data_IF_436225242078
#
_entry.id   IF_436225242078
#
_cell.length_a   1.000
_cell.length_b   1.000
_cell.length_c   1.000
_cell.angle_alpha   90.00
_cell.angle_beta   90.00
_cell.angle_gamma   90.00
#
_symmetry.space_group_name_H-M   'P 1'
#
loop_
_entity.id
_entity.type
_entity.pdbx_description
1 polymer ?
#
# COMPACT_ATOMS: atom_id res chain seq x y z
N UNK A 1 -15.94 -15.00 3.65
CA UNK A 1 -14.85 -15.47 3.79
C UNK A 1 -14.26 -16.44 2.74
N UNK A 2 -14.82 -17.23 2.04
CA UNK A 2 -14.36 -18.30 1.19
C UNK A 2 -14.18 -17.85 -0.51
N UNK A 3 -13.91 -16.54 -0.75
CA UNK A 3 -13.51 -16.31 -2.03
C UNK A 3 -12.54 -15.93 -2.22
N UNK A 4 -12.03 -14.91 -1.12
CA UNK A 4 -10.49 -14.57 -0.89
C UNK A 4 -9.70 -15.59 -1.02
N UNK A 5 -9.89 -17.15 -0.54
CA UNK A 5 -9.20 -18.10 -0.67
C UNK A 5 -9.24 -18.85 -1.93
N UNK A 6 -10.67 -18.50 -3.06
CA UNK A 6 -10.49 -19.14 -4.26
C UNK A 6 -9.76 -18.32 -4.68
N UNK A 7 -9.69 -17.05 -4.98
CA UNK A 7 -8.77 -16.23 -5.62
C UNK A 7 -7.41 -16.27 -5.58
N UNK A 8 -7.16 -16.79 -4.54
CA UNK A 8 -5.76 -16.89 -4.29
C UNK A 8 -5.56 -18.66 -4.53
N UNK A 9 -6.35 -19.29 -4.52
CA UNK A 9 -6.13 -20.93 -4.84
C UNK A 9 -5.81 -21.17 -6.50
N UNK A 10 -7.12 -19.94 -7.23
CA UNK A 10 -6.74 -20.16 -8.84
C UNK A 10 -5.88 -19.33 -9.54
N UNK A 11 -4.87 -18.46 -8.63
CA UNK A 11 -3.83 -17.56 -8.61
C UNK A 11 -2.98 -18.78 -8.49
N UNK A 12 -2.24 -19.68 -7.18
CA UNK A 12 -1.54 -20.50 -7.21
C UNK A 12 -1.61 -21.91 -8.08
N UNK A 13 -2.54 -22.11 -8.49
CA UNK A 13 -3.05 -23.27 -9.94
C UNK A 13 -2.10 -22.83 -11.13
N UNK A 14 -2.78 -21.54 -11.24
CA UNK A 14 -2.10 -21.03 -12.54
C UNK A 14 -0.90 -20.54 -12.49
N UNK A 15 0.04 -20.45 -11.50
CA UNK A 15 1.73 -19.88 -11.14
C UNK A 15 2.12 -21.29 -11.05
N UNK A 16 1.28 -22.06 -10.81
CA UNK A 16 2.10 -23.79 -10.47
C UNK A 16 1.93 -24.37 -12.31
N UNK A 17 1.03 -24.15 -13.04
CA UNK A 17 0.49 -24.28 -14.37
C UNK A 17 1.55 -23.90 -15.00
N UNK A 18 2.30 -22.68 -14.78
CA UNK A 18 3.07 -21.26 -15.41
C UNK A 18 4.42 -22.42 -15.26
N UNK A 19 5.06 -22.54 -13.98
CA UNK A 19 5.71 -23.41 -13.42
C UNK A 19 6.49 -24.62 -13.92
N UNK A 20 5.36 -24.98 -14.99
CA UNK A 20 5.91 -26.45 -15.61
C UNK A 20 6.35 -26.65 -16.96
N UNK A 21 6.99 -25.10 -17.61
CA UNK A 21 6.97 -25.04 -18.57
C UNK A 21 8.15 -25.38 -19.46
N UNK A 22 8.80 -26.76 -18.68
CA UNK A 22 9.71 -27.77 -19.07
C UNK A 22 9.10 -29.20 -19.96
N UNK A 23 7.71 -29.29 -19.53
CA UNK A 23 7.25 -30.47 -20.07
C UNK A 23 6.31 -30.16 -21.41
N UNK A 24 5.46 -28.69 -21.17
CA UNK A 24 4.46 -28.39 -22.14
C UNK A 24 4.47 -26.60 -22.52
N UNK A 25 5.37 -26.39 -23.24
CA UNK A 25 5.50 -24.80 -23.39
C UNK A 25 3.77 -24.40 -23.95
N UNK A 26 3.48 -24.92 -24.56
CA UNK A 26 1.56 -24.37 -25.03
C UNK A 26 0.97 -24.16 -23.82
N UNK A 27 0.67 -25.13 -22.65
CA UNK A 27 0.15 -25.22 -22.08
C UNK A 27 0.28 -23.98 -20.50
N UNK A 28 1.88 -23.76 -20.66
CA UNK A 28 2.26 -22.76 -19.56
C UNK A 28 1.96 -21.62 -19.99
N UNK A 29 1.78 -21.45 -21.52
CA UNK A 29 1.63 -19.97 -22.24
C UNK A 29 0.20 -19.89 -22.22
N UNK A 30 -0.39 -21.03 -22.07
CA UNK A 30 -1.85 -20.91 -22.19
C UNK A 30 -2.35 -20.42 -20.75
N UNK A 31 -2.15 -20.71 -19.62
CA UNK A 31 -1.83 -20.59 -17.83
C UNK A 31 -1.96 -18.96 -17.83
N UNK A 32 -0.37 -18.98 -18.84
CA UNK A 32 -0.16 -17.34 -18.56
C UNK A 32 -0.86 -16.43 -19.30
N UNK A 33 -1.68 -16.60 -20.20
CA UNK A 33 -2.71 -15.77 -20.73
C UNK A 33 -3.73 -15.64 -19.97
N UNK A 34 -3.70 -16.77 -19.16
CA UNK A 34 -4.99 -17.19 -18.57
C UNK A 34 -5.06 -16.29 -17.13
N UNK A 35 -4.39 -16.52 -16.71
CA UNK A 35 -3.43 -15.28 -15.59
C UNK A 35 -3.56 -14.18 -15.33
N UNK A 36 -2.76 -13.40 -16.59
CA UNK A 36 -3.34 -11.98 -16.67
C UNK A 36 -4.27 -11.69 -17.34
N UNK A 37 -5.56 -12.40 -18.02
CA UNK A 37 -7.03 -11.98 -18.23
C UNK A 37 -7.05 -11.91 -16.76
N UNK A 38 -7.40 -12.53 -15.72
CA UNK A 38 -8.00 -12.78 -14.63
C UNK A 38 -7.36 -11.81 -13.66
N UNK A 39 -5.85 -11.53 -13.66
CA UNK A 39 -5.31 -10.84 -12.40
C UNK A 39 -4.50 -9.68 -12.98
N UNK A 40 -4.48 -9.42 -14.01
CA UNK A 40 -3.89 -7.99 -14.42
C UNK A 40 -4.24 -6.94 -14.19
N UNK A 41 -5.57 -6.44 -13.88
CA UNK A 41 -5.99 -5.31 -13.08
C UNK A 41 -5.59 -4.89 -11.32
N UNK A 42 -5.59 -6.28 -11.02
CA UNK A 42 -5.04 -6.61 -9.58
C UNK A 42 -3.54 -6.54 -9.29
N UNK A 43 -2.82 -6.89 -9.79
CA UNK A 43 -1.41 -6.62 -10.56
C UNK A 43 -1.11 -5.33 -10.58
N UNK A 44 -1.61 -4.53 -11.71
CA UNK A 44 -1.95 -2.94 -11.62
C UNK A 44 -2.38 -2.04 -10.77
N UNK A 45 -3.40 -2.72 -10.13
CA UNK A 45 -3.39 -1.76 -8.53
C UNK A 45 -2.12 -2.38 -7.55
N UNK A 46 -1.44 -3.40 -7.41
CA UNK A 46 -0.70 -3.46 -6.36
C UNK A 46 0.43 -2.78 -6.81
N UNK A 47 0.84 -2.24 -7.92
CA UNK A 47 1.80 -1.85 -8.85
C UNK A 47 1.58 0.04 -8.60
N UNK A 48 0.37 0.35 -8.72
CA UNK A 48 -0.37 1.72 -8.52
C UNK A 48 -0.13 2.03 -6.73
N UNK A 49 -0.23 1.43 -5.94
CA UNK A 49 -0.02 1.46 -4.94
C UNK A 49 1.04 1.32 -4.16
N UNK A 50 1.85 0.59 -4.97
CA UNK A 50 2.91 0.55 -4.14
C UNK A 50 4.11 2.13 -4.85
N UNK A 51 3.53 2.37 -6.26
CA UNK A 51 4.50 3.31 -6.76
C UNK A 51 3.86 4.58 -5.84
N UNK A 52 2.48 5.16 -5.22
CA UNK A 52 2.26 6.08 -4.61
C UNK A 52 2.82 6.14 -3.38
N UNK A 53 3.21 5.07 -2.54
CA UNK A 53 3.88 4.78 -1.39
C UNK A 53 5.23 5.31 -1.75
N UNK A 54 5.90 4.28 -2.62
CA UNK A 54 7.35 5.14 -2.76
C UNK A 54 7.63 6.64 -3.39
N UNK A 55 6.65 7.69 -3.48
CA UNK A 55 6.24 8.44 -4.33
C UNK A 55 7.33 8.61 -5.52
N UNK A 56 6.89 7.88 -6.59
CA UNK A 56 7.40 7.49 -7.62
C UNK A 56 6.77 9.48 -8.55
N UNK A 57 8.17 9.80 -9.62
CA UNK A 57 7.21 10.73 -10.25
C UNK A 57 6.55 10.02 -11.25
N UNK A 58 5.31 10.61 -11.81
CA UNK A 58 4.77 10.19 -12.88
C UNK A 58 3.72 8.59 -12.65
N UNK A 59 4.25 8.43 -11.03
CA UNK A 59 3.39 6.96 -10.77
C UNK A 59 2.45 6.34 -11.33
N UNK A 60 1.63 6.56 -12.08
CA UNK A 60 0.58 6.07 -13.05
C UNK A 60 1.23 5.38 -14.28
N UNK A 61 1.59 6.18 -14.91
CA UNK A 61 2.86 5.56 -16.05
C UNK A 61 3.65 4.63 -15.54
N UNK A 62 4.32 5.12 -14.49
CA UNK A 62 5.00 4.13 -14.17
C UNK A 62 4.89 3.01 -13.43
N UNK A 63 3.82 2.60 -13.03
CA UNK A 63 2.45 1.70 -12.34
C UNK A 63 2.19 0.75 -13.71
N UNK A 64 1.78 1.01 -14.67
CA UNK A 64 1.80 0.45 -15.67
C UNK A 64 2.59 -0.80 -16.53
N UNK A 65 3.87 0.23 -16.36
CA UNK A 65 4.95 -0.13 -17.18
C UNK A 65 5.97 -1.56 -15.88
N UNK A 66 5.75 -0.78 -14.31
CA UNK A 66 6.21 -2.09 -13.79
C UNK A 66 5.00 -3.45 -13.43
N UNK A 67 3.90 -2.91 -14.05
CA UNK A 67 2.78 -4.00 -14.12
C UNK A 67 3.29 -4.99 -15.56
N UNK A 68 4.09 -4.15 -15.95
CA UNK A 68 3.93 -5.04 -17.03
C UNK A 68 5.49 -6.38 -17.11
N UNK A 69 6.24 -5.81 -16.48
CA UNK A 69 7.55 -6.12 -16.00
C UNK A 69 7.09 -7.30 -14.69
N UNK A 70 6.32 -6.68 -13.69
CA UNK A 70 5.99 -7.98 -12.66
C UNK A 70 5.35 -9.16 -13.40
N UNK A 71 4.70 -8.80 -14.57
CA UNK A 71 3.83 -10.31 -14.69
C UNK A 71 4.96 -10.90 -15.65
N UNK A 72 5.75 -10.49 -16.63
CA UNK A 72 7.11 -11.11 -16.88
C UNK A 72 7.78 -12.01 -15.90
N UNK A 73 7.90 -10.91 -14.91
CA UNK A 73 8.35 -11.99 -14.06
C UNK A 73 8.03 -12.73 -13.08
N UNK A 74 6.82 -12.62 -13.08
CA UNK A 74 5.71 -13.87 -12.47
C UNK A 74 5.71 -14.80 -13.40
N UNK A 75 6.23 -14.95 -14.86
CA UNK A 75 6.47 -16.38 -15.42
C UNK A 75 7.60 -16.82 -14.98
N UNK A 76 8.57 -15.66 -15.26
CA UNK A 76 9.92 -16.44 -15.20
C UNK A 76 10.47 -17.15 -14.02
N UNK A 77 9.97 -16.44 -12.76
CA UNK A 77 10.37 -17.07 -11.86
C UNK A 77 8.78 -17.43 -10.75
N UNK A 78 7.93 -18.17 -11.63
CA UNK A 78 7.07 -19.24 -11.58
C UNK A 78 7.65 -20.41 -10.73
N UNK A 79 8.79 -21.33 -10.88
CA UNK A 79 9.49 -22.14 -10.62
C UNK A 79 9.65 -21.84 -9.29
N UNK A 80 9.58 -20.84 -8.51
CA UNK A 80 10.60 -20.36 -7.51
C UNK A 80 9.20 -20.48 -6.39
N UNK A 81 7.92 -20.17 -7.05
CA UNK A 81 6.92 -19.70 -6.30
C UNK A 81 6.45 -21.58 -5.48
N UNK A 82 6.60 -21.17 -3.46
CA UNK A 82 6.48 -22.29 -2.77
C UNK A 82 4.91 -21.98 -2.48
N UNK A 83 3.41 -22.72 -2.75
CA UNK A 83 2.68 -22.38 -1.68
C UNK A 83 2.64 -22.53 -0.37
N UNK A 84 3.67 -23.68 -0.13
CA UNK A 84 3.84 -23.54 1.66
C UNK A 84 4.39 -22.29 2.37
N UNK A 85 5.00 -21.48 1.49
CA UNK A 85 5.92 -20.22 2.04
C UNK A 85 5.03 -18.98 2.46
N UNK A 86 3.95 -18.76 1.78
CA UNK A 86 2.91 -18.03 1.80
C UNK A 86 1.86 -18.01 0.41
N UNK A 87 0.90 -16.53 0.51
CA UNK A 87 0.04 -16.26 -0.18
C UNK A 87 0.90 -16.10 -1.51
N UNK A 88 0.13 -16.59 -2.66
CA UNK A 88 0.71 -16.06 -4.27
C UNK A 88 0.88 -14.68 -4.08
N UNK A 89 -0.17 -13.55 -3.41
CA UNK A 89 -0.45 -12.50 -3.64
C UNK A 89 0.63 -11.78 -2.84
N UNK A 90 1.06 -12.39 -2.09
CA UNK A 90 2.38 -11.65 -1.12
C UNK A 90 3.77 -11.85 -2.13
N UNK A 91 3.78 -13.01 -2.53
CA UNK A 91 4.69 -12.86 -3.63
C UNK A 91 4.78 -12.71 -4.44
N UNK A 92 3.57 -11.97 -5.18
CA UNK A 92 3.68 -11.31 -7.11
C UNK A 92 4.19 -9.60 -6.05
N UNK A 93 3.17 -9.69 -4.51
CA UNK A 93 3.56 -7.92 -4.04
C UNK A 93 5.35 -7.76 -4.07
N UNK A 94 5.85 -9.00 -3.52
CA UNK A 94 6.97 -8.79 -3.95
C UNK A 94 8.07 -8.69 -4.76
N UNK A 95 7.60 -9.20 -5.97
CA UNK A 95 8.52 -9.12 -7.09
C UNK A 95 7.89 -7.52 -7.79
N UNK A 96 6.80 -7.00 -8.04
CA UNK A 96 6.08 -6.11 -8.03
C UNK A 96 7.04 -4.82 -7.55
N UNK A 97 7.30 -5.21 -5.92
CA UNK A 97 8.14 -4.12 -4.65
C UNK A 97 9.38 -3.79 -5.27
N UNK A 98 10.56 -5.07 -5.63
CA UNK A 98 11.47 -5.41 -6.82
C UNK A 98 11.62 -4.48 -7.58
N UNK A 99 10.74 -4.47 -8.94
CA UNK A 99 10.10 -4.07 -10.17
C UNK A 99 10.41 -2.31 -10.21
N UNK A 100 9.69 -2.33 -9.07
CA UNK A 100 9.30 -0.08 -8.85
C UNK A 100 11.32 -0.14 -8.10
N UNK A 101 11.18 -0.99 -6.93
CA UNK A 101 13.08 0.10 -6.56
C UNK A 101 13.92 -0.68 -7.37
N UNK A 102 14.01 -1.28 -8.50
CA UNK A 102 15.47 -1.33 -9.33
C UNK A 102 14.81 -0.41 -10.40
N UNK A 103 13.73 0.02 -11.23
CA UNK A 103 13.06 1.52 -11.43
C UNK A 103 13.73 2.80 -10.45
N UNK A 104 13.63 2.79 -9.89
CA UNK A 104 13.90 4.18 -9.04
C UNK A 104 15.47 4.20 -9.26
N UNK A 105 16.16 2.83 -8.92
CA UNK A 105 17.40 2.84 -8.43
C UNK A 105 17.93 3.19 -9.83
N UNK A 106 17.37 3.10 -11.08
CA UNK A 106 17.85 3.12 -12.52
C UNK A 106 17.73 4.87 -12.93
N UNK A 107 16.28 5.53 -12.27
CA UNK A 107 16.15 6.66 -12.62
C UNK A 107 16.97 7.49 -11.55
N UNK A 108 17.55 7.53 -10.28
CA UNK A 108 18.24 7.37 -9.56
C UNK A 108 19.59 7.54 -10.38
N UNK A 109 20.26 6.79 -11.14
CA UNK A 109 21.60 6.52 -10.96
C UNK A 109 21.54 7.55 -12.78
N UNK A 110 20.34 7.90 -13.14
CA UNK A 110 20.03 8.94 -14.07
C UNK A 110 20.08 10.17 -13.80
N UNK A 111 19.99 10.42 -12.44
CA UNK A 111 20.51 11.87 -12.03
C UNK A 111 21.81 12.02 -12.41
N UNK A 112 22.29 12.84 -13.22
CA UNK A 112 23.90 13.11 -13.97
C UNK A 112 24.60 13.24 -12.56
N UNK A 113 25.84 13.05 -12.72
CA UNK A 113 26.55 13.32 -11.66
C UNK A 113 26.78 15.26 -11.12
N UNK A 114 26.65 15.76 -12.91
CA UNK A 114 25.69 17.36 -12.19
C UNK A 114 24.47 17.59 -11.40
N UNK A 115 23.61 16.81 -11.72
CA UNK A 115 22.68 16.95 -10.73
C UNK A 115 22.62 16.27 -9.43
N UNK A 116 23.48 15.47 -9.02
CA UNK A 116 24.11 14.98 -7.48
C UNK A 116 24.72 16.22 -6.93
N UNK A 117 25.84 16.93 -7.87
CA UNK A 117 26.73 18.07 -7.24
C UNK A 117 25.81 19.35 -6.88
N UNK A 118 24.48 19.35 -8.18
CA UNK A 118 23.80 20.67 -7.91
C UNK A 118 22.83 20.48 -6.68
N UNK A 119 21.93 19.36 -6.14
CA UNK A 119 21.68 19.02 -5.09
C UNK A 119 22.65 18.69 -3.90
N UNK A 120 23.95 18.35 -4.05
CA UNK A 120 25.03 18.50 -2.81
C UNK A 120 25.28 20.11 -2.24
N UNK A 121 25.71 21.20 -3.33
CA UNK A 121 25.62 22.05 -3.56
C UNK A 121 24.53 23.16 -3.25
N UNK A 122 23.36 22.76 -3.03
CA UNK A 122 21.95 23.10 -2.59
C UNK A 122 21.99 23.20 -0.92
N UNK A 123 21.84 21.70 -1.08
CA UNK A 123 22.25 21.44 1.02
C UNK A 123 22.92 21.52 1.45
N UNK A 124 24.46 22.06 1.12
CA UNK A 124 25.25 22.95 1.80
C UNK A 124 25.61 24.00 1.76
N UNK A 125 24.22 25.01 0.78
CA UNK A 125 24.00 26.33 1.23
C UNK A 125 22.89 26.24 2.05
N UNK A 126 21.65 25.39 2.06
CA UNK A 126 20.97 25.77 2.94
C UNK A 126 21.59 25.09 4.21
N UNK A 127 22.12 24.32 4.86
CA UNK A 127 23.21 24.00 6.16
C UNK A 127 23.56 25.43 6.45
N UNK A 128 24.62 26.14 5.24
CA UNK A 128 25.31 27.44 6.17
C UNK A 128 24.26 28.50 6.26
N UNK A 129 23.16 28.54 5.31
CA UNK A 129 22.01 29.64 5.93
C UNK A 129 21.59 29.22 7.09
N UNK A 130 21.11 27.95 7.11
CA UNK A 130 20.80 27.63 8.89
C UNK A 130 21.93 27.39 9.99
N UNK A 131 22.95 27.57 9.70
CA UNK A 131 24.46 27.65 10.34
C UNK A 131 24.37 29.42 10.77
N UNK A 132 24.21 29.98 9.82
CA UNK A 132 24.51 31.32 9.93
C UNK A 132 22.73 31.96 10.98
N UNK A 133 22.10 31.55 10.35
CA UNK A 133 20.97 31.85 11.55
C UNK A 133 20.66 31.43 12.97
N UNK A 134 21.64 29.94 13.26
CA UNK A 134 21.64 29.40 14.43
C UNK A 134 22.97 30.32 15.50
N UNK A 135 23.99 30.96 14.67
CA UNK A 135 24.98 31.52 15.01
C UNK A 135 24.41 33.07 15.50
N UNK A 136 23.36 33.74 14.80
CA UNK A 136 22.71 34.98 14.96
C UNK A 136 21.45 34.45 15.84
N UNK A 137 21.19 33.52 16.21
CA UNK A 137 20.20 33.09 17.15
C UNK A 137 20.91 32.68 18.45
N UNK A 138 22.28 32.35 18.79
CA UNK A 138 23.42 32.34 19.80
C UNK A 138 23.38 33.96 20.67
N UNK A 139 23.07 34.84 19.46
CA UNK A 139 23.36 36.18 20.03
C UNK A 139 22.50 37.06 20.94
N UNK A 140 20.80 36.01 20.39
CA UNK A 140 19.71 36.56 21.07
C UNK A 140 19.27 35.75 22.04
N UNK A 141 20.18 34.65 22.54
CA UNK A 141 20.04 33.67 23.26
C UNK A 141 20.20 34.18 24.66
N UNK A 142 21.11 35.27 25.13
CA UNK A 142 21.62 36.05 26.25
C UNK A 142 20.26 36.83 26.91
N UNK A 143 19.24 37.19 26.50
CA UNK A 143 18.16 37.68 26.88
C UNK A 143 16.86 37.30 26.75
N UNK A 144 16.53 35.28 26.80
CA UNK A 144 15.31 34.66 27.09
C UNK A 144 15.34 33.62 27.70
N UNK A 145 16.54 33.33 28.49
CA UNK A 145 16.34 32.13 29.66
C UNK A 145 15.27 31.74 30.08
N UNK A 146 13.68 32.46 30.06
CA UNK A 146 12.44 32.28 30.80
C UNK A 146 11.34 31.17 29.94
N UNK A 147 12.25 30.60 28.92
CA UNK A 147 10.97 30.00 27.35
C UNK A 147 10.84 28.79 27.21
N UNK A 148 12.08 28.07 27.65
CA UNK A 148 12.37 26.72 27.11
C UNK A 148 12.40 26.00 28.23
N UNK A 149 10.55 25.19 28.65
CA UNK A 149 10.94 23.62 28.85
C UNK A 149 9.13 23.23 28.53
N UNK A 150 9.51 22.56 27.25
CA UNK A 150 8.24 21.49 26.79
C UNK A 150 8.64 20.84 25.46
N UNK A 151 8.80 19.59 25.03
CA UNK A 151 8.97 19.20 24.07
C UNK A 151 9.31 17.51 24.41
N UNK A 152 9.08 17.34 25.28
CA UNK A 152 8.99 15.80 25.96
C UNK A 152 8.55 14.90 24.33
N UNK A 153 9.85 13.81 24.23
CA UNK A 153 8.72 12.85 22.83
C UNK A 153 7.61 12.37 23.57
N UNK A 154 6.77 12.50 23.01
CA UNK A 154 5.60 11.21 22.89
C UNK A 154 5.61 9.88 22.71
N UNK A 155 5.89 9.14 23.83
CA UNK A 155 6.11 7.99 23.48
C UNK A 155 4.71 7.27 22.88
N UNK A 156 4.28 7.18 22.48
CA UNK A 156 3.14 6.76 21.30
C UNK A 156 2.97 4.99 22.19
N UNK A 157 2.31 5.12 23.14
CA UNK A 157 1.58 3.78 23.74
C UNK A 157 0.76 2.92 22.87
N UNK A 158 1.06 2.10 22.64
CA UNK A 158 0.05 1.26 21.74
C UNK A 158 -1.04 1.06 22.71
N UNK A 159 -1.99 1.28 21.77
CA UNK A 159 -3.33 1.00 22.76
C UNK A 159 -3.76 -0.90 22.84
N UNK A 160 -3.93 -1.09 23.76
CA UNK A 160 -4.08 -2.35 23.67
C UNK A 160 -5.40 -2.56 22.80
N UNK A 161 -6.28 -1.30 22.64
CA UNK A 161 -7.31 -2.26 22.07
C UNK A 161 -7.37 -2.00 20.58
N UNK A 162 -6.33 -1.85 19.95
CA UNK A 162 -5.83 -2.24 18.21
C UNK A 162 -6.44 -3.52 18.19
N UNK A 163 -5.66 -4.38 18.45
CA UNK A 163 -5.23 -5.80 18.47
C UNK A 163 -6.71 -6.05 18.54
N UNK A 164 -7.83 -5.98 19.19
CA UNK A 164 -9.16 -5.78 19.27
C UNK A 164 -10.07 -5.75 18.07
N UNK A 165 -9.46 -4.36 17.98
CA UNK A 165 -10.22 -3.77 16.67
C UNK A 165 -9.81 -4.56 15.22
N UNK A 166 -8.60 -5.01 15.23
CA UNK A 166 -8.08 -5.61 14.01
C UNK A 166 -8.43 -6.86 14.17
N UNK A 167 -8.29 -8.07 15.18
CA UNK A 167 -9.82 -9.67 15.09
C UNK A 167 -10.89 -8.87 14.77
N UNK A 168 -11.13 -8.06 15.33
CA UNK A 168 -13.18 -7.92 14.39
C UNK A 168 -12.85 -7.32 13.08
N UNK A 169 -12.52 -6.36 12.31
CA UNK A 169 -12.42 -6.16 11.19
C UNK A 169 -11.93 -7.81 10.32
N UNK A 170 -10.86 -8.51 11.08
CA UNK A 170 -10.57 -9.87 9.96
C UNK A 170 -11.99 -10.43 10.12
N UNK A 171 -12.75 -10.44 11.01
CA UNK A 171 -13.97 -11.44 11.64
C UNK A 171 -15.49 -11.09 9.90
N UNK A 172 -15.22 -9.65 9.99
CA UNK A 172 -16.02 -9.07 8.71
C UNK A 172 -16.05 -9.41 7.01
N UNK A 173 -17.30 -9.37 6.52
CA UNK A 173 -17.03 -9.91 4.81
C UNK A 173 -16.16 -8.76 4.13
N UNK A 174 -15.48 -9.80 3.54
CA UNK A 174 -14.53 -9.11 1.96
C UNK A 174 -15.14 -7.42 2.09
N UNK A 175 -16.05 -7.52 1.59
CA UNK A 175 -17.09 -6.23 1.34
C UNK A 175 -16.85 -5.22 2.12
N UNK A 176 -17.32 -5.87 3.12
CA UNK A 176 -17.26 -5.04 4.37
C UNK A 176 -15.81 -4.16 4.63
N UNK A 177 -14.78 -5.24 4.67
CA UNK A 177 -13.47 -4.97 5.14
C UNK A 177 -13.23 -3.99 4.53
N UNK A 178 -13.62 -3.93 3.04
CA UNK A 178 -12.91 -3.10 1.78
C UNK A 178 -13.76 -2.11 1.92
N UNK A 179 -15.18 -1.95 1.79
CA UNK A 179 -15.79 -1.01 2.61
C UNK A 179 -15.15 0.15 3.52
N UNK A 180 -14.89 -0.34 4.87
CA UNK A 180 -14.40 0.22 6.54
C UNK A 180 -13.10 0.37 5.73
N UNK A 181 -12.05 -0.24 5.66
CA UNK A 181 -11.20 0.39 5.01
C UNK A 181 -11.01 1.58 4.46
N UNK A 182 -11.62 1.64 3.64
CA UNK A 182 -11.72 2.96 2.32
C UNK A 182 -12.61 3.94 2.85
N UNK A 183 -13.29 3.39 3.71
CA UNK A 183 -14.21 4.62 4.78
C UNK A 183 -13.27 5.50 5.58
N UNK A 184 -11.74 4.45 6.49
CA UNK A 184 -10.96 5.23 7.36
C UNK A 184 -10.06 5.94 6.53
N UNK A 185 -9.81 5.24 5.17
CA UNK A 185 -8.90 6.22 4.39
C UNK A 185 -9.76 7.54 4.09
N UNK A 186 -10.78 7.41 3.78
CA UNK A 186 -11.56 9.51 3.50
C UNK A 186 -12.03 9.50 4.72
N UNK A 187 -11.51 9.68 5.91
CA UNK A 187 -12.23 9.81 7.45
C UNK A 187 -13.62 9.77 7.61
N UNK A 188 -14.66 8.93 7.12
CA UNK A 188 -15.62 8.71 7.41
C UNK A 188 -17.03 8.71 6.54
N UNK A 189 -16.58 9.50 5.30
CA UNK A 189 -16.55 9.56 4.03
C UNK A 189 -16.88 9.31 2.66
N UNK A 190 -17.12 8.28 2.27
CA UNK A 190 -17.06 7.39 1.25
C UNK A 190 -17.48 7.78 -0.13
N UNK A 191 -16.36 8.70 -1.14
CA UNK A 191 -16.83 9.00 -1.85
C UNK A 191 -17.55 8.29 -3.14
N UNK A 192 -18.40 9.28 -3.91
CA UNK A 192 -19.39 8.52 -4.37
C UNK A 192 -18.51 7.47 -5.70
N UNK A 193 -17.53 8.15 -6.49
CA UNK A 193 -16.14 7.77 -7.27
C UNK A 193 -15.65 6.03 -6.74
N UNK A 194 -15.62 5.83 -5.15
CA UNK A 194 -15.00 4.84 -4.58
C UNK A 194 -16.22 3.69 -4.09
N UNK A 195 -17.21 4.55 -4.38
CA UNK A 195 -18.81 3.43 -4.33
C UNK A 195 -18.87 2.96 -5.42
N UNK A 196 -19.00 3.53 -6.67
CA UNK A 196 -19.06 2.90 -7.77
C UNK A 196 -17.74 2.04 -8.19
N UNK A 197 -16.53 2.08 -7.55
CA UNK A 197 -15.33 1.01 -7.88
C UNK A 197 -15.56 -0.16 -6.99
N UNK A 198 -16.21 -0.07 -5.64
CA UNK A 198 -16.67 -1.29 -4.94
C UNK A 198 -17.72 -1.62 -5.76
N UNK A 199 -18.99 -0.84 -5.88
CA UNK A 199 -20.15 -1.23 -6.86
C UNK A 199 -19.41 -2.39 -7.64
N UNK A 200 -19.00 -2.17 -9.12
CA UNK A 200 -18.29 -3.09 -10.06
C UNK A 200 -17.87 -3.89 -9.31
N UNK A 201 -16.35 -3.93 -8.41
CA UNK A 201 -15.85 -4.89 -7.73
C UNK A 201 -16.20 -6.10 -7.29
N UNK A 202 -17.38 -5.67 -6.57
CA UNK A 202 -18.45 -7.06 -5.85
C UNK A 202 -19.58 -6.96 -6.18
N UNK A 203 -20.33 -6.37 -7.39
CA UNK A 203 -21.35 -6.71 -8.31
C UNK A 203 -22.39 -6.00 -7.35
N UNK A 204 -22.19 -5.07 -6.63
CA UNK A 204 -23.46 -4.67 -5.39
C UNK A 204 -23.60 -3.44 -5.52
N UNK A 205 -25.11 -3.07 -5.87
CA UNK A 205 -25.65 -1.28 -5.80
C UNK A 205 -25.17 -0.53 -5.43
N UNK A 206 -24.87 0.27 -5.63
CA UNK A 206 -24.34 1.58 -4.76
C UNK A 206 -24.83 2.00 -3.69
N UNK A 207 -26.57 2.46 -3.89
CA UNK A 207 -27.64 2.24 -2.71
C UNK A 207 -26.89 1.14 -1.35
N UNK A 208 -26.34 0.18 -1.65
CA UNK A 208 -26.21 -0.89 -0.50
C UNK A 208 -25.43 -0.43 0.24
N UNK A 209 -24.15 -0.38 -0.69
CA UNK A 209 -23.04 0.36 0.16
C UNK A 209 -23.14 0.87 1.28
N UNK A 210 -23.85 1.70 1.62
CA UNK A 210 -23.30 2.76 3.07
C UNK A 210 -24.27 1.55 3.67
N UNK A 211 -25.37 0.34 3.44
CA UNK A 211 -25.67 -0.19 4.28
C UNK A 211 -24.59 -1.29 4.61
N UNK A 212 -23.89 -1.85 4.00
CA UNK A 212 -22.59 -2.60 4.43
C UNK A 212 -21.38 -1.26 5.46
N UNK A 213 -21.69 -0.44 4.56
CA UNK A 213 -20.52 0.78 5.44
C UNK A 213 -20.86 0.62 7.08
N UNK A 214 -22.58 0.81 7.59
CA UNK A 214 -23.14 1.33 8.61
C UNK A 214 -23.30 -0.71 9.49
N UNK A 215 -23.28 -1.71 8.75
CA UNK A 215 -23.12 -2.67 9.52
C UNK A 215 -21.68 -2.69 9.96
N UNK A 216 -20.37 -2.62 8.89
CA UNK A 216 -19.63 -2.80 9.93
C UNK A 216 -18.74 -1.74 11.21
N UNK A 217 -19.16 -0.80 10.54
CA UNK A 217 -18.83 0.44 11.65
C UNK A 217 -19.98 0.01 13.18
N UNK A 218 -20.97 -0.30 13.17
CA UNK A 218 -22.01 -1.13 14.49
C UNK A 218 -21.43 -1.73 14.89
N UNK A 219 -20.58 -3.34 13.89
CA UNK A 219 -20.00 -4.33 14.15
C UNK A 219 -18.79 -4.29 15.15
N UNK A 220 -18.02 -3.25 14.24
CA UNK A 220 -16.46 -2.49 15.18
C UNK A 220 -17.35 -1.91 16.44
N UNK A 221 -17.68 -1.26 17.04
CA UNK A 221 -18.43 -0.41 17.70
C UNK A 221 -19.21 -1.40 19.09
N UNK A 222 -19.79 -1.91 18.77
CA UNK A 222 -21.10 -3.34 19.40
C UNK A 222 -19.40 -4.60 20.32
N UNK A 223 -18.55 -4.07 19.30
CA UNK A 223 -17.19 -4.79 20.20
C UNK A 223 -16.41 -4.20 21.56
N UNK A 224 -16.15 -2.69 21.06
CA UNK A 224 -15.67 -1.70 21.79
C UNK A 224 -16.40 -1.22 22.46
N UNK A 225 -17.48 -1.35 22.82
CA UNK A 225 -18.89 -1.63 23.72
C UNK A 225 -19.29 0.63 23.27
N UNK A 226 -18.61 1.06 22.30
CA UNK A 226 -18.69 2.64 22.40
C UNK A 226 -18.67 2.85 20.92
N UNK A 227 -19.15 4.33 20.84
CA UNK A 227 -19.05 4.55 19.08
C UNK A 227 -17.80 5.01 18.84
N UNK A 228 -17.37 4.72 17.28
CA UNK A 228 -16.22 4.60 17.07
C UNK A 228 -15.62 6.24 16.26
N UNK A 229 -14.57 7.08 17.02
CA UNK A 229 -13.82 7.50 16.09
C UNK A 229 -12.92 7.58 15.20
N UNK A 230 -13.33 7.50 13.85
CA UNK A 230 -13.28 7.41 12.67
C UNK A 230 -11.38 7.94 12.61
N UNK A 231 -11.30 8.89 12.30
CA UNK A 231 -9.97 9.48 12.89
C UNK A 231 -8.90 8.96 13.73
N UNK A 232 -9.24 8.42 15.02
CA UNK A 232 -8.55 7.83 15.77
C UNK A 232 -8.49 6.05 14.96
N UNK A 233 -9.09 5.57 14.43
CA UNK A 233 -9.10 4.09 14.04
C UNK A 233 -8.07 4.83 12.63
N UNK A 234 -8.52 5.54 11.73
CA UNK A 234 -7.04 5.62 10.74
C UNK A 234 -5.86 5.88 11.05
N UNK A 235 -5.45 6.57 12.42
CA UNK A 235 -3.96 6.70 13.15
C UNK A 235 -3.56 5.13 13.43
N UNK A 236 -4.49 4.50 13.83
CA UNK A 236 -4.13 3.00 14.08
C UNK A 236 -4.15 1.72 13.44
N UNK A 237 -5.06 2.01 12.11
CA UNK A 237 -5.15 1.25 10.66
C UNK A 237 -3.84 1.49 9.41
N UNK A 238 -3.58 3.16 9.41
CA UNK A 238 -2.56 3.71 8.48
C UNK A 238 -0.87 3.19 8.95
N UNK A 239 -0.89 2.34 10.14
CA UNK A 239 0.44 1.38 10.28
C UNK A 239 0.62 0.03 10.06
#
# INVERSE_FOLDING_TARGET
MQKQSRNHQVAAVLVAAIARNADTPLEADKAFNKFCKLFYNKVLYMCLVLSKRYRVPNYKQTAEEACQDTLLNIRNKAKQYDPLKGFVFSWIAGIAANELLQRLEKEECHVSLEDIEIRKAFREKQIREKRAEDDNEELLWDNNEAGQARSKGKEIRRDPRISEVIAIVEKLSEVQQDILMTTVLYSGRLPDSEKERISIRYGIGKKSIDAYRMRAIKAVEKCIGRPIDIDSLKTHLAR
#
